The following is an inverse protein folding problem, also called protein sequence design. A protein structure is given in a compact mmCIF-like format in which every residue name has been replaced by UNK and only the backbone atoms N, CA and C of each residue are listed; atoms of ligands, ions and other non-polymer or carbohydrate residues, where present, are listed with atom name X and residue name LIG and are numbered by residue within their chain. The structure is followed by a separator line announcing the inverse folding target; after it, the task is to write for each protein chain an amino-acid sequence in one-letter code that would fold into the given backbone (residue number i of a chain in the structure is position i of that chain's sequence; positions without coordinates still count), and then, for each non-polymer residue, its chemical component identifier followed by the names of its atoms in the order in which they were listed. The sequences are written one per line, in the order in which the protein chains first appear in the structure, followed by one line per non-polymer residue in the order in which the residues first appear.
data_IF_675154829023
#
_entry.id   IF_675154829023
#
_cell.length_a   1.000
_cell.length_b   1.000
_cell.length_c   1.000
_cell.angle_alpha   90.00
_cell.angle_beta   90.00
_cell.angle_gamma   90.00
#
_symmetry.space_group_name_H-M   'P 1'
#
loop_
_entity.id
_entity.type
_entity.pdbx_description
1 polymer ?
#
# COMPACT_ATOMS: atom_id res chain seq x y z
N UNK A 1 -14.49 13.32 2.62
CA UNK A 1 -13.09 12.92 2.74
C UNK A 1 -12.58 12.15 4.01
N UNK A 2 -13.08 12.70 5.35
CA UNK A 2 -12.33 12.31 6.78
C UNK A 2 -12.92 11.11 7.18
N UNK A 3 -14.41 10.99 6.84
CA UNK A 3 -15.36 9.81 7.21
C UNK A 3 -14.96 8.90 6.30
N UNK A 4 -14.54 8.39 4.96
CA UNK A 4 -13.97 7.51 4.34
C UNK A 4 -12.45 7.41 4.63
N UNK A 5 -11.79 8.18 5.20
CA UNK A 5 -10.31 7.46 5.70
C UNK A 5 -11.18 6.90 6.64
N UNK A 6 -11.41 7.36 8.11
CA UNK A 6 -12.15 6.37 9.23
C UNK A 6 -12.51 4.98 9.07
N UNK A 7 -13.58 5.36 8.07
CA UNK A 7 -13.79 4.00 7.63
C UNK A 7 -13.13 2.91 7.01
N UNK A 8 -12.25 3.61 6.62
CA UNK A 8 -11.31 2.74 5.45
C UNK A 8 -10.09 2.11 6.85
N UNK A 9 -9.71 2.41 7.80
CA UNK A 9 -9.30 1.76 8.97
C UNK A 9 -10.01 0.60 9.54
N UNK A 10 -11.31 0.47 9.49
CA UNK A 10 -12.07 -0.49 9.99
C UNK A 10 -11.85 -1.95 9.08
N UNK A 11 -11.50 -1.72 8.15
CA UNK A 11 -10.95 -3.05 6.79
C UNK A 11 -9.66 -3.54 7.90
N UNK A 12 -8.78 -3.18 8.45
CA UNK A 12 -7.46 -3.49 9.10
C UNK A 12 -7.90 -3.89 10.67
N UNK A 13 -9.21 -3.52 11.04
CA UNK A 13 -9.62 -3.87 12.40
C UNK A 13 -10.17 -5.22 12.04
N UNK A 14 -10.58 -5.91 11.16
CA UNK A 14 -11.39 -7.24 11.37
C UNK A 14 -10.30 -8.09 11.28
N UNK A 15 -10.70 -9.27 11.76
CA UNK A 15 -10.12 -10.42 12.51
C UNK A 15 -9.94 -11.81 11.27
N UNK A 16 -10.57 -11.73 10.19
CA UNK A 16 -10.79 -12.76 9.09
C UNK A 16 -10.42 -12.37 7.94
N UNK A 17 -9.86 -12.52 6.72
CA UNK A 17 -10.09 -12.46 5.03
C UNK A 17 -11.39 -11.61 4.35
N UNK A 18 -12.44 -12.82 5.05
CA UNK A 18 -13.29 -13.04 4.79
C UNK A 18 -13.80 -11.30 5.09
N UNK A 19 -14.06 -11.18 6.37
CA UNK A 19 -14.81 -10.59 6.96
C UNK A 19 -13.95 -8.98 6.42
N UNK A 20 -12.61 -8.78 6.28
CA UNK A 20 -12.30 -7.52 5.52
C UNK A 20 -12.52 -7.68 4.41
N UNK A 21 -12.83 -8.52 3.41
CA UNK A 21 -13.08 -8.51 2.06
C UNK A 21 -14.41 -7.81 1.84
N UNK A 22 -15.63 -8.20 2.53
CA UNK A 22 -16.91 -7.47 2.93
C UNK A 22 -16.56 -6.45 3.28
N UNK A 23 -15.77 -5.87 4.65
CA UNK A 23 -15.93 -3.75 4.55
C UNK A 23 -15.44 -3.45 3.25
N UNK A 24 -14.20 -3.97 3.31
CA UNK A 24 -13.51 -3.22 1.98
C UNK A 24 -14.79 -2.94 0.69
N UNK A 25 -15.71 -4.25 0.33
CA UNK A 25 -16.59 -4.24 -0.60
C UNK A 25 -17.50 -2.93 -0.02
N UNK A 26 -17.86 -2.67 1.28
CA UNK A 26 -18.98 -1.76 1.49
C UNK A 26 -17.94 -0.53 1.68
N UNK A 27 -17.19 -0.80 1.58
CA UNK A 27 -15.60 0.89 1.84
C UNK A 27 -15.88 1.28 0.18
N UNK A 28 -15.72 0.54 -0.61
CA UNK A 28 -15.70 0.63 -2.04
C UNK A 28 -16.96 1.50 -2.54
N UNK A 29 -18.10 1.25 -2.39
CA UNK A 29 -19.49 0.85 -2.53
C UNK A 29 -19.60 2.62 -1.66
N UNK A 30 -19.19 2.87 -0.24
CA UNK A 30 -19.70 3.70 0.22
C UNK A 30 -18.55 5.24 -0.78
N UNK A 31 -17.41 4.65 -0.94
CA UNK A 31 -16.54 5.69 -1.62
C UNK A 31 -17.19 5.94 -2.98
N UNK A 32 -17.37 5.04 -4.08
CA UNK A 32 -18.12 5.08 -5.12
C UNK A 32 -19.44 6.23 -5.15
N UNK A 33 -20.25 5.91 -4.06
CA UNK A 33 -21.70 6.72 -3.90
C UNK A 33 -21.30 8.78 -3.64
N UNK A 34 -20.34 8.46 -2.83
CA UNK A 34 -19.49 9.87 -2.25
C UNK A 34 -19.24 10.78 -3.64
N UNK A 35 -18.89 10.18 -4.75
CA UNK A 35 -18.67 10.55 -5.62
C UNK A 35 -17.01 11.41 -6.05
N UNK A 36 -16.54 11.48 -4.90
CA UNK A 36 -15.29 12.71 -4.95
C UNK A 36 -13.83 12.24 -5.76
N UNK A 37 -14.15 13.04 -6.70
CA UNK A 37 -12.78 13.09 -7.93
C UNK A 37 -11.39 12.57 -7.19
N UNK A 38 -11.19 12.93 -5.88
CA UNK A 38 -9.93 12.74 -5.18
C UNK A 38 -9.54 10.87 -4.96
N UNK A 39 -10.84 10.33 -4.93
CA UNK A 39 -10.75 8.65 -4.67
C UNK A 39 -11.40 8.10 -5.98
N UNK A 40 -11.41 8.67 -6.94
CA UNK A 40 -10.84 8.07 -8.25
C UNK A 40 -10.32 6.85 -8.44
N UNK A 41 -9.17 7.15 -8.13
CA UNK A 41 -7.84 6.30 -8.22
C UNK A 41 -7.98 5.12 -7.59
N UNK A 42 -8.19 5.71 -5.71
CA UNK A 42 -8.07 4.80 -4.74
C UNK A 42 -9.10 3.96 -5.16
N UNK A 43 -10.07 3.67 -5.67
CA UNK A 43 -11.54 3.06 -5.97
C UNK A 43 -11.11 1.97 -7.03
N UNK A 44 -10.53 2.43 -8.37
CA UNK A 44 -9.96 1.92 -9.11
C UNK A 44 -8.65 0.60 -8.88
N UNK A 45 -7.76 1.35 -7.83
CA UNK A 45 -6.96 0.25 -7.32
C UNK A 45 -7.46 -0.46 -6.42
N UNK A 46 -7.83 -0.15 -5.59
CA UNK A 46 -8.45 -1.30 -4.40
C UNK A 46 -9.49 -2.04 -5.15
N UNK A 47 -10.38 -1.58 -5.76
CA UNK A 47 -11.26 -2.37 -6.52
C UNK A 47 -10.20 -4.04 -7.18
N UNK A 48 -9.45 -3.34 -7.59
CA UNK A 48 -8.28 -4.19 -8.53
C UNK A 48 -7.43 -5.06 -7.88
N UNK A 49 -6.98 -4.40 -6.43
CA UNK A 49 -6.12 -5.45 -5.30
C UNK A 49 -7.21 -6.38 -4.30
N UNK A 50 -8.07 -6.00 -4.34
CA UNK A 50 -9.22 -6.59 -3.27
C UNK A 50 -8.84 -7.58 -2.48
N UNK A 51 -8.22 -8.25 -3.25
CA UNK A 51 -8.17 -10.12 -2.72
C UNK A 51 -6.66 -9.53 -1.92
N UNK A 52 -5.81 -9.36 -2.49
CA UNK A 52 -4.50 -9.15 -2.08
C UNK A 52 -4.26 -8.14 -0.28
N UNK A 53 -5.23 -6.85 -0.50
CA UNK A 53 -5.24 -6.23 0.71
C UNK A 53 -6.10 -6.94 1.65
N UNK A 54 -6.75 -7.61 1.32
CA UNK A 54 -7.69 -8.45 1.91
C UNK A 54 -6.64 -10.18 2.97
N UNK A 55 -5.80 -10.17 2.10
CA UNK A 55 -4.74 -11.99 2.12
C UNK A 55 -3.90 -11.15 3.72
N UNK A 56 -3.79 -9.55 3.19
CA UNK A 56 -2.60 -9.55 4.47
C UNK A 56 -3.40 -9.52 5.78
N UNK A 57 -4.94 -9.57 6.08
CA UNK A 57 -5.53 -10.24 7.02
C UNK A 57 -5.64 -11.25 7.27
N UNK A 58 -5.03 -11.30 8.70
CA UNK A 58 -4.95 -13.01 8.82
C UNK A 58 -3.41 -13.28 8.59
N UNK A 59 -2.81 -13.06 7.85
CA UNK A 59 -1.09 -13.06 8.25
C UNK A 59 -0.36 -12.03 8.58
N UNK A 60 0.63 -12.76 9.53
CA UNK A 60 1.68 -12.03 10.59
C UNK A 60 3.08 -11.47 9.54
N UNK A 61 2.54 -10.88 8.38
CA UNK A 61 3.72 -10.17 7.53
C UNK A 61 4.18 -8.68 8.11
N UNK A 62 4.95 -8.70 8.56
CA UNK A 62 5.39 -6.98 8.72
C UNK A 62 6.06 -6.55 7.80
N UNK A 63 6.03 -5.29 7.58
CA UNK A 63 6.47 -4.28 6.77
C UNK A 63 7.95 -4.16 7.51
N UNK A 64 8.14 -3.98 8.05
CA UNK A 64 9.60 -3.73 8.48
C UNK A 64 10.62 -4.38 7.29
N UNK A 65 10.88 -5.69 6.84
CA UNK A 65 11.63 -5.78 6.15
C UNK A 65 12.05 -5.18 4.81
N UNK A 66 10.83 -5.04 4.21
CA UNK A 66 10.08 -3.62 3.08
C UNK A 66 10.52 -2.26 3.58
N UNK A 67 10.28 -2.25 4.50
CA UNK A 67 10.56 -0.78 4.97
C UNK A 67 12.41 -0.26 4.91
N UNK A 68 12.92 -1.62 6.05
CA UNK A 68 14.38 -1.63 6.05
C UNK A 68 14.99 -1.35 4.88
N UNK A 69 15.00 -2.50 3.62
CA UNK A 69 15.22 -2.31 2.36
C UNK A 69 14.97 -1.00 1.37
N UNK A 70 13.97 -0.20 1.76
CA UNK A 70 13.28 0.82 1.49
C UNK A 70 14.05 2.20 1.74
N UNK A 71 14.57 2.09 3.29
CA UNK A 71 15.15 2.99 3.88
C UNK A 71 16.82 2.96 3.09
N UNK A 72 17.48 1.55 3.23
CA UNK A 72 18.87 1.16 2.46
C UNK A 72 18.75 2.08 1.00
N UNK A 73 17.84 2.45 0.12
CA UNK A 73 17.44 2.86 -1.58
C UNK A 73 17.46 4.51 -1.03
N UNK A 74 16.98 4.90 -0.06
CA UNK A 74 16.43 6.50 0.51
C UNK A 74 18.23 6.78 0.93
N UNK A 75 18.46 6.22 1.61
CA UNK A 75 19.92 6.37 2.32
C UNK A 75 20.88 6.55 0.69
N UNK A 76 21.06 5.76 -0.24
CA UNK A 76 22.23 5.38 -1.51
C UNK A 76 21.58 6.68 -2.24
N UNK A 77 19.92 7.10 -2.48
CA UNK A 77 19.49 7.86 -3.03
C UNK A 77 20.30 9.52 -2.21
N UNK A 78 20.12 9.39 -1.67
CA UNK A 78 21.04 10.58 -0.84
C UNK A 78 22.28 11.30 -1.20
N UNK A 79 23.26 10.08 -0.91
CA UNK A 79 24.31 10.18 -0.77
C UNK A 79 24.94 9.70 -1.95
N UNK A 80 24.43 9.62 -3.42
CA UNK A 80 24.54 9.28 -4.82
C UNK A 80 24.81 10.75 -5.66
N UNK A 81 23.99 12.25 -5.01
CA UNK A 81 24.12 13.61 -5.23
C UNK A 81 23.50 13.95 -7.06
N UNK A 82 22.65 12.75 -7.44
CA UNK A 82 22.19 12.57 -8.80
C UNK A 82 22.69 10.72 -9.26
N UNK A 83 21.52 10.53 -10.14
CA UNK A 83 21.56 9.25 -10.61
C UNK A 83 21.83 9.45 -12.01
N UNK A 84 23.10 9.12 -12.38
CA UNK A 84 23.48 9.56 -13.94
C UNK A 84 22.89 8.17 -14.99
N UNK A 85 23.92 6.89 -13.90
CA UNK A 85 23.28 5.59 -14.63
C UNK A 85 22.72 4.64 -13.90
N UNK A 86 21.65 4.73 -14.43
CA UNK A 86 21.19 3.79 -13.67
C UNK A 86 21.13 1.88 -13.18
N UNK A 87 21.97 1.63 -14.35
CA UNK A 87 22.37 0.42 -13.97
C UNK A 87 23.18 -0.04 -13.22
N UNK A 88 24.18 1.50 -13.14
CA UNK A 88 24.92 1.40 -11.31
C UNK A 88 24.17 1.29 -10.18
N UNK A 89 22.68 2.22 -10.64
CA UNK A 89 22.07 2.49 -9.07
C UNK A 89 21.67 1.09 -8.64
N UNK A 90 20.74 0.43 -9.86
CA UNK A 90 20.48 -0.75 -9.71
C UNK A 90 20.94 -1.28 -8.84
N UNK A 91 22.69 -1.72 -9.54
CA UNK A 91 23.44 -2.59 -9.03
C UNK A 91 23.67 -2.63 -7.48
N UNK A 92 23.80 -1.00 -6.96
CA UNK A 92 24.43 -0.93 -5.75
C UNK A 92 23.22 -1.35 -4.91
N UNK A 93 21.51 -1.47 -5.49
CA UNK A 93 20.19 -1.82 -4.81
C UNK A 93 20.49 -2.67 -4.36
N UNK A 94 20.86 -4.26 -5.36
CA UNK A 94 20.96 -5.27 -5.12
C UNK A 94 21.45 -5.66 -4.36
N UNK A 95 23.33 -4.96 -4.23
CA UNK A 95 24.08 -5.64 -3.52
C UNK A 95 24.00 -4.63 -2.22
N UNK A 96 22.69 -3.94 -1.75
CA UNK A 96 22.43 -3.56 -0.40
C UNK A 96 21.64 -4.60 0.39
N UNK A 97 21.42 -5.83 -0.11
CA UNK A 97 20.72 -6.76 0.62
C UNK A 97 21.49 -6.74 1.99
#
# INVERSE_FOLDING_TARGET
AYVLKERFYEVFRKQTRTEAKKELGNWLLLAADLSLPEFRHCITTFSNCKTEIANIIGERVSNGFIEGSNNKIKVLKRISYGVQNFDRFRNRILYLQ
#
